data_IF_724042520180
#
_entry.id   IF_724042520180
#
_cell.length_a   1.000
_cell.length_b   1.000
_cell.length_c   1.000
_cell.angle_alpha   90.00
_cell.angle_beta   90.00
_cell.angle_gamma   90.00
#
_symmetry.space_group_name_H-M   'P 1'
#
loop_
_entity.id
_entity.type
_entity.pdbx_description
1 polymer ?
#
# COMPACT_ATOMS: atom_id res chain seq x y z
N UNK A 1 -20.39 -0.30 -2.20
CA UNK A 1 -20.27 0.65 -3.39
C UNK A 1 -19.87 -0.29 -5.05
N UNK A 2 -20.92 0.25 -6.00
CA UNK A 2 -21.15 -0.48 -6.74
C UNK A 2 -20.07 -0.26 -7.79
N UNK A 3 -18.50 -0.55 -8.20
CA UNK A 3 -17.66 -0.36 -8.71
C UNK A 3 -18.19 -1.23 -10.64
N UNK A 4 -18.09 0.17 -11.26
CA UNK A 4 -18.09 0.22 -12.28
C UNK A 4 -17.30 -1.00 -12.63
N UNK A 5 -17.42 -1.75 -13.82
CA UNK A 5 -16.51 -2.91 -14.24
C UNK A 5 -15.72 -2.21 -15.95
N UNK A 6 -14.78 -1.31 -15.33
CA UNK A 6 -14.21 -0.52 -16.20
C UNK A 6 -12.56 -1.64 -15.96
N UNK A 7 -12.30 -2.57 -17.33
CA UNK A 7 -11.02 -2.90 -17.25
C UNK A 7 -9.75 -1.96 -17.29
N UNK A 8 -9.15 -1.57 -16.45
CA UNK A 8 -7.82 -1.52 -16.95
C UNK A 8 -7.20 -2.31 -17.54
N UNK A 9 -6.25 -1.90 -18.88
CA UNK A 9 -5.37 -2.53 -19.18
C UNK A 9 -4.47 -3.30 -18.50
N UNK A 10 -3.71 -2.28 -17.81
CA UNK A 10 -2.74 -2.42 -17.43
C UNK A 10 -2.95 -2.67 -15.72
N UNK A 11 -2.01 -3.16 -14.87
CA UNK A 11 -2.17 -3.43 -13.65
C UNK A 11 -2.09 -2.23 -12.72
N UNK A 12 -2.58 -1.86 -11.79
CA UNK A 12 -2.18 -0.84 -10.85
C UNK A 12 -0.81 -0.61 -10.07
N UNK A 13 0.01 -0.36 -10.52
CA UNK A 13 1.12 -0.10 -9.82
C UNK A 13 1.09 1.07 -8.03
N UNK A 14 1.32 0.60 -7.43
CA UNK A 14 1.37 0.85 -5.67
C UNK A 14 2.80 1.44 -5.29
N UNK A 15 3.52 2.65 -4.81
CA UNK A 15 4.62 2.52 -4.36
C UNK A 15 4.53 2.59 -2.64
N UNK A 16 5.09 1.67 -1.97
CA UNK A 16 5.10 1.91 -0.85
C UNK A 16 3.44 0.91 0.23
N UNK A 17 4.09 0.00 1.26
CA UNK A 17 3.39 -0.60 1.77
C UNK A 17 2.83 -0.42 2.95
N UNK A 18 2.82 1.05 3.50
CA UNK A 18 2.55 1.78 4.24
C UNK A 18 1.31 1.51 4.67
N UNK A 19 0.29 2.43 5.57
CA UNK A 19 -1.32 2.38 5.89
C UNK A 19 -1.53 3.01 4.55
N UNK A 20 -1.43 3.75 3.82
CA UNK A 20 -2.30 3.97 2.32
C UNK A 20 -1.65 2.77 1.37
N UNK A 21 -0.88 2.76 1.09
CA UNK A 21 -0.68 1.53 0.19
C UNK A 21 -1.37 0.58 0.12
N UNK A 22 -1.12 -0.71 1.61
CA UNK A 22 -1.76 -1.28 1.82
C UNK A 22 -3.54 -1.77 2.04
N UNK A 23 -3.91 -0.14 2.22
CA UNK A 23 -5.39 -0.32 1.84
C UNK A 23 -5.70 -0.06 0.49
N UNK A 24 -5.07 0.76 -0.79
CA UNK A 24 -5.39 0.98 -1.68
C UNK A 24 -5.02 -0.35 -2.64
N UNK A 25 -4.12 -1.06 -1.97
CA UNK A 25 -3.68 -2.38 -2.59
C UNK A 25 -5.22 -3.45 -2.68
N UNK A 26 -6.08 -3.32 -0.77
CA UNK A 26 -7.20 -4.53 -0.74
C UNK A 26 -7.99 -3.72 -1.36
N UNK A 27 -8.43 -3.11 -1.76
CA UNK A 27 -9.88 -2.05 -2.11
C UNK A 27 -9.09 -2.98 -4.06
N UNK A 28 -8.18 -2.22 -4.44
CA UNK A 28 -7.90 -2.45 -5.47
C UNK A 28 -8.24 -4.14 -6.21
N UNK A 29 -7.55 -5.11 -5.16
CA UNK A 29 -7.39 -5.95 -5.39
C UNK A 29 -8.66 -6.97 -5.25
N UNK A 30 -9.63 -6.40 -4.40
CA UNK A 30 -11.09 -6.98 -4.09
C UNK A 30 -12.10 -6.29 -5.30
N UNK A 31 -11.51 -5.14 -6.06
CA UNK A 31 -12.06 -4.71 -7.09
C UNK A 31 -11.63 -5.59 -8.78
N UNK A 32 -10.62 -6.58 -8.50
CA UNK A 32 -10.53 -7.38 -8.97
C UNK A 32 -8.97 -6.99 -10.34
N UNK A 33 -8.59 -5.57 -9.78
CA UNK A 33 -7.75 -5.28 -11.02
C UNK A 33 -6.06 -5.55 -10.44
N UNK A 34 -5.88 -6.73 -10.03
CA UNK A 34 -4.61 -7.90 -9.18
C UNK A 34 -2.93 -6.36 -9.53
N UNK A 35 -2.96 -5.57 -8.25
CA UNK A 35 -2.41 -4.61 -8.05
C UNK A 35 -0.86 -5.20 -7.83
N UNK A 36 0.51 -4.28 -8.49
CA UNK A 36 1.67 -4.70 -7.62
C UNK A 36 2.30 -3.53 -7.19
N UNK A 37 2.52 -4.31 -5.88
CA UNK A 37 3.04 -3.66 -4.81
C UNK A 37 4.73 -3.27 -4.58
N UNK A 38 5.09 -1.90 -4.42
CA UNK A 38 6.69 -2.27 -4.15
C UNK A 38 6.89 -1.64 -3.00
N UNK A 39 7.45 -2.71 -2.04
CA UNK A 39 8.21 -1.37 -0.60
C UNK A 39 8.95 -2.34 -0.26
N UNK A 40 9.74 -0.63 0.14
CA UNK A 40 11.40 -0.35 0.36
C UNK A 40 11.66 -1.39 1.09
N UNK A 41 11.20 -1.89 1.96
CA UNK A 41 11.31 -2.83 3.62
C UNK A 41 11.22 -4.17 3.58
N UNK A 42 11.38 -5.04 4.54
CA UNK A 42 10.94 -6.22 4.47
C UNK A 42 9.04 -6.42 4.84
N UNK A 43 9.13 -7.62 4.88
CA UNK A 43 7.64 -7.90 5.05
C UNK A 43 7.80 -7.82 6.76
N UNK A 44 6.53 -7.73 7.20
CA UNK A 44 6.50 -7.39 9.01
C UNK A 44 7.06 -8.57 9.63
N UNK A 45 6.88 -9.91 9.44
CA UNK A 45 7.96 -10.93 9.91
C UNK A 45 9.38 -10.18 10.30
N UNK A 46 9.83 -10.56 8.85
CA UNK A 46 11.34 -10.32 8.77
C UNK A 46 11.44 -8.57 8.90
N UNK A 47 10.54 -7.96 8.95
CA UNK A 47 11.19 -6.30 9.64
C UNK A 47 11.16 -6.69 11.29
N UNK A 48 10.30 -7.08 11.78
CA UNK A 48 10.49 -7.43 13.31
C UNK A 48 11.75 -8.26 13.78
N UNK A 49 12.41 -8.81 12.76
CA UNK A 49 13.71 -9.24 13.51
C UNK A 49 14.76 -8.32 13.25
N UNK A 50 14.75 -7.36 12.33
CA UNK A 50 15.57 -6.32 11.99
C UNK A 50 15.35 -5.39 13.35
N UNK A 51 14.44 -4.88 13.39
CA UNK A 51 13.96 -3.84 14.40
C UNK A 51 14.34 -4.24 15.57
N UNK A 52 14.16 -5.40 16.37
CA UNK A 52 14.95 -6.18 17.38
C UNK A 52 15.92 -6.30 17.32
N UNK A 53 17.14 -6.48 16.38
CA UNK A 53 18.27 -6.51 16.02
C UNK A 53 18.93 -5.12 16.43
N UNK A 54 18.27 -4.13 15.39
CA UNK A 54 18.61 -2.59 15.75
C UNK A 54 18.66 -2.05 16.96
N UNK A 55 17.57 -2.76 18.20
CA UNK A 55 17.38 -2.32 19.65
C UNK A 55 18.97 -3.02 20.22
N UNK A 56 19.03 -3.87 20.06
CA UNK A 56 20.25 -5.04 20.91
C UNK A 56 21.60 -4.19 20.28
N UNK A 57 21.70 -4.23 19.39
CA UNK A 57 23.09 -3.93 18.49
C UNK A 57 23.54 -2.40 18.27
N UNK A 58 22.62 -1.65 18.06
CA UNK A 58 22.34 -0.12 17.43
C UNK A 58 22.64 0.03 15.78
N UNK A 59 22.89 -1.15 15.35
CA UNK A 59 23.14 -1.30 13.58
C UNK A 59 21.81 -0.94 13.03
N UNK A 60 21.59 0.22 12.46
CA UNK A 60 20.48 0.42 11.48
C UNK A 60 20.55 0.00 10.45
N UNK A 61 19.48 -1.12 9.69
CA UNK A 61 19.00 -1.10 8.28
C UNK A 61 18.57 0.15 7.58
N UNK A 62 18.74 0.45 6.90
CA UNK A 62 18.41 2.27 6.25
C UNK A 62 17.14 1.65 5.33
N UNK A 63 17.02 0.84 4.94
CA UNK A 63 15.88 0.02 3.68
C UNK A 63 14.37 -0.19 4.65
N UNK A 64 14.70 -1.22 6.31
CA UNK A 64 13.76 -1.85 6.46
C UNK A 64 14.40 -1.61 8.09
N UNK A 65 13.58 -1.11 8.87
CA UNK A 65 13.49 -0.49 10.39
C UNK A 65 12.00 0.54 10.96
N UNK A 66 12.09 0.86 12.06
CA UNK A 66 10.82 1.36 12.68
C UNK A 66 10.20 2.12 11.58
N UNK A 67 10.64 2.57 10.76
CA UNK A 67 9.77 3.70 9.96
C UNK A 67 9.46 3.04 8.59
N UNK A 68 10.63 2.47 7.79
CA UNK A 68 10.59 1.53 6.71
C UNK A 68 9.93 0.23 6.98
N UNK A 69 9.30 -0.09 5.82
CA UNK A 69 9.08 -1.95 5.41
C UNK A 69 7.06 -1.46 5.49
N UNK A 70 6.88 -3.26 5.49
CA UNK A 70 4.86 -3.50 5.56
C UNK A 70 4.48 -3.00 6.66
N UNK A 71 3.64 -2.38 6.37
CA UNK A 71 2.43 -1.28 7.40
C UNK A 71 3.06 -0.14 8.03
N UNK A 72 4.38 0.00 7.62
CA UNK A 72 4.30 1.38 7.99
C UNK A 72 5.52 2.15 9.35
N UNK A 73 5.44 3.11 9.58
CA UNK A 73 5.81 3.40 11.07
C UNK A 73 4.98 3.14 12.25
N UNK A 74 3.35 2.92 11.69
CA UNK A 74 2.24 2.59 12.85
C UNK A 74 2.55 1.47 13.81
N UNK A 75 3.16 0.32 12.66
CA UNK A 75 3.12 -1.47 13.54
C UNK A 75 4.30 -1.39 14.34
N UNK A 76 5.40 -0.36 14.67
CA UNK A 76 6.20 -0.43 15.78
C UNK A 76 5.84 1.02 16.54
N UNK A 77 4.63 1.46 16.32
CA UNK A 77 4.13 2.41 17.43
C UNK A 77 3.62 1.64 18.78
N UNK A 78 2.78 2.75 19.30
CA UNK A 78 2.02 2.34 20.60
C UNK A 78 0.66 1.75 20.33
N UNK A 79 0.41 1.87 19.30
CA UNK A 79 -0.95 1.27 18.53
C UNK A 79 -1.90 2.21 19.16
N UNK A 80 -1.81 3.01 19.02
CA UNK A 80 -3.04 4.17 19.27
C UNK A 80 -3.95 4.38 17.94
N UNK A 81 -5.69 4.09 17.35
CA UNK A 81 -5.59 4.26 16.52
C UNK A 81 -6.22 5.55 16.37
N UNK A 82 -5.67 6.95 17.08
CA UNK A 82 -6.29 8.24 17.54
C UNK A 82 -6.68 9.16 16.03
N UNK A 83 -7.73 9.54 15.70
CA UNK A 83 -7.85 10.91 14.94
C UNK A 83 -8.52 11.70 15.16
N UNK A 84 -8.26 13.09 14.43
CA UNK A 84 -8.80 14.13 14.50
C UNK A 84 -9.52 14.36 13.67
N UNK A 85 -9.73 13.79 12.68
CA UNK A 85 -10.68 13.86 11.62
C UNK A 85 -11.68 13.45 11.34
N UNK A 86 -13.01 13.97 11.61
CA UNK A 86 -14.03 13.69 11.24
C UNK A 86 -14.69 12.83 9.82
N UNK A 87 -15.00 11.88 10.08
CA UNK A 87 -15.41 10.90 9.69
C UNK A 87 -16.59 10.99 8.72
N UNK A 88 -17.05 12.12 7.92
CA UNK A 88 -17.41 12.03 7.15
C UNK A 88 -18.32 11.24 6.24
N UNK A 89 -17.31 10.66 5.54
CA UNK A 89 -17.72 9.47 4.47
C UNK A 89 -17.25 7.86 5.11
N UNK A 90 -16.95 7.62 6.45
CA UNK A 90 -17.40 6.36 6.94
C UNK A 90 -15.87 6.06 6.70
N UNK A 91 -15.38 6.70 6.12
CA UNK A 91 -13.61 5.89 5.96
C UNK A 91 -12.93 5.55 7.06
N UNK A 92 -13.13 5.89 8.24
CA UNK A 92 -12.49 5.56 9.57
C UNK A 92 -12.67 4.13 9.68
N UNK A 93 -14.27 4.27 9.56
CA UNK A 93 -14.98 3.21 10.33
C UNK A 93 -14.81 1.59 9.48
N UNK A 94 -14.78 1.90 8.10
CA UNK A 94 -13.72 1.42 7.67
C UNK A 94 -12.66 0.50 7.47
N UNK A 95 -11.98 1.25 7.81
CA UNK A 95 -10.38 0.98 7.98
C UNK A 95 -10.63 0.08 9.50
N UNK A 96 -11.10 0.31 10.36
CA UNK A 96 -11.68 -0.68 11.66
C UNK A 96 -12.24 -1.77 11.45
N UNK A 97 -13.48 -1.53 10.22
CA UNK A 97 -14.11 -2.80 10.25
C UNK A 97 -13.19 -3.96 9.43
N UNK A 98 -12.01 -3.59 8.41
CA UNK A 98 -10.88 -4.23 8.07
C UNK A 98 -10.07 -4.64 9.09
N UNK A 99 -9.92 -3.91 10.13
CA UNK A 99 -8.41 -5.02 10.91
C UNK A 99 -9.33 -5.73 12.04
N UNK A 100 -10.61 -5.26 12.08
CA UNK A 100 -11.56 -6.53 12.90
C UNK A 100 -11.61 -7.88 11.73
N UNK A 101 -11.57 -7.62 10.48
CA UNK A 101 -11.64 -8.74 9.68
C UNK A 101 -10.74 -9.80 9.59
N UNK A 102 -9.46 -8.49 9.95
CA UNK A 102 -8.30 -9.35 9.89
C UNK A 102 -7.60 -9.82 11.02
N UNK A 103 -8.40 -9.80 12.72
CA UNK A 103 -8.20 -10.08 13.79
C UNK A 103 -7.88 -9.43 14.77
N UNK A 104 -8.10 -8.04 14.51
CA UNK A 104 -8.21 -7.31 15.49
C UNK A 104 -9.28 -7.26 16.31
N UNK A 105 -9.16 -6.96 17.99
CA UNK A 105 -10.71 -6.96 18.77
C UNK A 105 -11.62 -6.08 18.04
N UNK A 106 -12.88 -6.49 18.66
CA UNK A 106 -13.80 -5.63 17.68
C UNK A 106 -14.49 -4.37 18.48
N UNK A 107 -13.73 -4.18 20.02
CA UNK A 107 -13.96 -3.29 21.05
C UNK A 107 -13.22 -2.30 20.27
N UNK A 108 -12.57 -1.84 19.24
CA UNK A 108 -12.02 -0.77 18.42
C UNK A 108 -13.04 -0.26 17.83
N UNK A 109 -14.27 -0.81 17.75
CA UNK A 109 -15.19 -0.52 16.42
C UNK A 109 -16.26 0.77 17.26
N UNK A 110 -16.54 0.66 18.86
CA UNK A 110 -17.18 1.74 19.91
C UNK A 110 -16.00 2.21 20.76
N UNK A 111 -15.03 2.15 20.73
CA UNK A 111 -14.23 2.50 21.93
C UNK A 111 -13.78 4.10 21.92
N UNK A 112 -13.85 4.76 22.43
CA UNK A 112 -13.62 6.16 21.83
C UNK A 112 -11.79 6.48 22.19
N UNK A 113 -11.17 5.70 22.01
CA UNK A 113 -9.58 5.90 21.82
C UNK A 113 -9.39 4.46 21.63
N UNK A 114 -9.73 3.85 20.39
CA UNK A 114 -9.12 2.51 19.84
C UNK A 114 -7.85 2.46 20.31
N UNK A 115 -7.56 0.84 20.75
CA UNK A 115 -5.93 0.56 20.78
C UNK A 115 -6.13 -1.02 20.66
N UNK A 116 -4.65 -0.88 19.59
CA UNK A 116 -4.38 -2.21 18.59
C UNK A 116 -3.19 -2.51 19.18
N UNK A 117 -3.01 -3.76 20.42
CA UNK A 117 -1.37 -4.11 20.42
C UNK A 117 -0.39 -4.20 19.20
N UNK A 118 0.80 -3.60 19.19
CA UNK A 118 1.39 -3.80 18.32
C UNK A 118 1.81 -5.64 17.68
N UNK A 119 1.92 -6.30 18.43
CA UNK A 119 1.82 -7.96 17.84
C UNK A 119 0.50 -8.31 17.11
N UNK A 120 -0.60 -7.47 17.48
CA UNK A 120 -2.11 -8.10 16.75
C UNK A 120 -1.94 -7.09 15.59
N UNK A 121 -0.92 -6.16 15.35
CA UNK A 121 -1.14 -4.88 14.46
C UNK A 121 -0.42 -5.96 13.44
N UNK A 122 0.39 -5.88 13.70
CA UNK A 122 1.74 -7.11 12.92
C UNK A 122 0.52 -8.17 12.31
N UNK A 123 0.05 -8.93 13.06
CA UNK A 123 -0.68 -10.12 12.34
C UNK A 123 -1.80 -9.94 11.08
N UNK A 124 -2.55 -8.50 11.47
CA UNK A 124 -3.49 -7.98 10.88
C UNK A 124 -2.87 -7.46 9.63
N UNK A 125 -2.04 -6.81 9.42
CA UNK A 125 -1.37 -5.98 8.44
C UNK A 125 -0.84 -7.44 7.52
N UNK A 126 -0.25 -8.52 8.18
CA UNK A 126 0.37 -9.74 7.16
C UNK A 126 -1.29 -10.27 6.85
N UNK A 127 -2.09 -10.56 7.49
CA UNK A 127 -3.26 -11.07 7.63
C UNK A 127 -3.60 -10.43 6.12
N UNK A 128 -4.45 -8.67 6.41
CA UNK A 128 -4.02 -8.06 4.69
C UNK A 128 -3.47 -8.40 3.12
N UNK A 129 -2.30 -8.88 3.79
CA UNK A 129 -1.03 -8.52 2.65
C UNK A 129 -1.59 -9.83 2.09
N UNK A 130 -2.20 -11.12 2.96
CA UNK A 130 -2.13 -12.56 2.17
C UNK A 130 -3.88 -12.48 1.40
N UNK A 131 -5.02 -11.77 2.28
CA UNK A 131 -5.55 -11.63 1.57
C UNK A 131 -5.39 -10.44 -0.42
N UNK A 132 -4.90 -9.78 -0.20
CA UNK A 132 -4.27 -9.23 -1.15
C UNK A 132 -3.55 -9.75 -2.33
N UNK A 133 -2.79 -10.99 -2.01
CA UNK A 133 -2.07 -11.90 -2.51
C UNK A 133 -3.04 -13.04 -3.16
N UNK A 134 -3.80 -13.38 -1.94
CA UNK A 134 -5.18 -14.52 -2.68
C UNK A 134 -6.12 -13.29 -3.79
N UNK A 135 -6.40 -12.78 -4.18
CA UNK A 135 -6.74 -11.98 -5.00
C UNK A 135 -6.19 -11.81 -6.25
N UNK A 136 -5.17 -12.24 -6.29
CA UNK A 136 -3.84 -11.80 -7.94
C UNK A 136 -3.18 -10.78 -7.26
N UNK A 137 -2.96 -10.14 -6.70
CA UNK A 137 -2.03 -9.21 -5.76
C UNK A 137 -0.25 -9.75 -6.12
N UNK A 138 0.21 -8.76 -5.85
CA UNK A 138 1.77 -9.25 -5.78
C UNK A 138 2.28 -8.03 -5.01
N UNK A 139 2.84 -8.31 -3.89
CA UNK A 139 4.07 -7.74 -3.28
C UNK A 139 5.42 -7.80 -3.22
N UNK A 140 6.29 -6.83 -3.65
CA UNK A 140 7.76 -7.09 -3.45
C UNK A 140 8.12 -6.09 -2.69
N UNK A 141 9.10 -6.91 -1.60
CA UNK A 141 9.82 -6.22 -0.72
C UNK A 141 10.88 -6.14 -1.45
N UNK A 142 12.06 -5.14 0.24
CA UNK A 142 12.96 -4.96 -0.69
C UNK A 142 13.26 -3.97 -2.28
N UNK A 143 12.03 -3.82 -2.34
CA UNK A 143 12.46 -3.16 -4.06
C UNK A 143 11.94 -1.60 -3.84
N UNK A 144 12.93 -0.66 -3.78
CA UNK A 144 13.01 0.90 -3.69
C UNK A 144 12.74 1.39 -5.29
N UNK A 145 11.59 1.76 -5.22
CA UNK A 145 11.12 2.86 -6.58
C UNK A 145 12.06 4.35 -6.20
N UNK A 146 12.98 4.02 -7.09
CA UNK A 146 14.04 5.41 -7.16
C UNK A 146 13.73 6.32 -8.10
N UNK A 147 12.59 6.27 -9.14
CA UNK A 147 12.29 7.23 -10.10
C UNK A 147 11.39 6.37 -10.76
N UNK A 148 10.15 7.16 -11.67
CA UNK A 148 9.34 7.22 -12.69
C UNK A 148 9.95 7.70 -14.18
N UNK A 149 10.00 6.95 -15.17
CA UNK A 149 10.29 7.32 -16.25
C UNK A 149 9.11 7.50 -17.03
N UNK A 150 8.61 8.60 -17.30
CA UNK A 150 7.60 8.92 -18.36
C UNK A 150 8.39 9.25 -19.50
N UNK A 151 8.17 8.40 -21.09
CA UNK A 151 8.11 8.42 -22.55
C UNK A 151 6.80 9.50 -22.64
N UNK A 152 6.87 10.52 -23.78
CA UNK A 152 6.13 11.47 -24.15
C UNK A 152 5.35 10.18 -25.31
N UNK A 153 3.85 9.87 -25.02
CA UNK A 153 3.09 9.16 -26.13
C UNK A 153 3.11 10.27 -27.03
N UNK A 154 3.59 10.18 -28.05
CA UNK A 154 3.68 11.34 -29.89
C UNK A 154 2.20 11.30 -29.75
N UNK A 155 1.43 12.39 -29.93
CA UNK A 155 0.19 12.81 -30.12
C UNK A 155 -0.70 12.96 -29.30
N UNK A 156 -0.72 12.91 -28.41
CA UNK A 156 -1.54 13.86 -27.10
C UNK A 156 -1.32 15.52 -27.10
N UNK A 157 -2.09 15.80 -28.18
CA UNK A 157 -2.03 17.69 -28.17
C UNK A 157 -2.76 18.15 -27.26
N UNK A 158 -2.01 19.22 -26.49
CA UNK A 158 -2.94 20.08 -25.20
C UNK A 158 -3.40 20.85 -26.41
N UNK A 159 -4.95 21.12 -26.38
CA UNK A 159 -5.47 22.09 -26.94
C UNK A 159 -4.74 24.00 -25.84
N UNK A 160 -5.00 25.05 -26.67
CA UNK A 160 -4.80 26.25 -25.78
C UNK A 160 -5.43 26.29 -24.78
N UNK A 161 -6.12 25.36 -24.16
CA UNK A 161 -7.43 25.70 -22.86
C UNK A 161 -6.66 24.22 -21.97
N UNK A 162 -5.28 24.01 -21.83
CA UNK A 162 -4.68 22.76 -21.28
C UNK A 162 -5.44 21.73 -21.03
N UNK A 163 -6.42 21.31 -22.20
CA UNK A 163 -7.45 19.72 -22.13
C UNK A 163 -6.67 18.89 -23.51
N UNK A 164 -6.30 17.75 -22.61
CA UNK A 164 -6.40 16.59 -23.14
C UNK A 164 -7.44 15.90 -23.62
N UNK A 165 -7.44 15.84 -25.55
CA UNK A 165 -8.26 14.92 -26.13
C UNK A 165 -7.02 13.78 -26.81
N UNK A 166 -8.08 12.80 -26.19
CA UNK A 166 -7.50 11.25 -26.64
C UNK A 166 -7.76 11.69 -28.38
N UNK A 167 -6.82 11.42 -29.09
CA UNK A 167 -6.77 10.61 -30.56
C UNK A 167 -6.46 9.59 -30.68
N UNK A 168 -7.23 8.50 -30.98
CA UNK A 168 -7.29 7.33 -30.98
C UNK A 168 -5.77 6.87 -31.29
N UNK A 169 -4.67 6.33 -31.04
CA UNK A 169 -3.81 5.76 -31.29
C UNK A 169 -3.79 4.22 -31.55
N UNK A 170 -3.54 4.42 -33.05
CA UNK A 170 -3.51 2.92 -32.88
C UNK A 170 -2.04 2.15 -33.05
N UNK A 171 -2.05 1.08 -31.98
CA UNK A 171 -0.99 0.06 -31.69
C UNK A 171 0.85 1.03 -31.41
N UNK A 172 1.64 1.06 -30.45
CA UNK A 172 2.44 0.85 -30.24
C UNK A 172 2.46 0.65 -28.70
N UNK A 173 2.59 -0.72 -28.65
CA UNK A 173 3.18 -1.48 -26.95
C UNK A 173 4.76 -0.87 -27.13
N UNK A 174 5.40 -0.29 -26.46
CA UNK A 174 6.51 -0.26 -26.02
C UNK A 174 6.25 -0.35 -23.95
N UNK A 175 6.91 -1.07 -23.51
CA UNK A 175 7.33 -1.64 -21.79
C UNK A 175 7.95 -0.66 -21.30
N UNK A 176 7.26 -0.15 -20.49
CA UNK A 176 7.28 1.17 -18.86
C UNK A 176 8.34 -0.27 -18.14
N UNK A 177 9.43 0.36 -18.61
CA UNK A 177 10.41 -0.68 -17.63
C UNK A 177 10.60 0.02 -15.90
N UNK A 178 10.07 -0.27 -15.02
CA UNK A 178 10.48 -0.35 -13.69
C UNK A 178 12.00 -0.59 -13.37
N UNK A 179 12.93 0.25 -13.01
CA UNK A 179 14.79 0.30 -13.02
C UNK A 179 14.14 -0.22 -11.40
N UNK A 180 13.75 -1.28 -10.61
CA UNK A 180 14.54 -1.26 -9.16
C UNK A 180 16.25 -1.99 -9.32
N UNK A 181 16.56 -1.27 -8.89
CA UNK A 181 17.78 -1.26 -7.67
C UNK A 181 18.89 -0.01 -7.74
N UNK A 182 18.98 0.81 -6.98
CA UNK A 182 19.90 1.51 -6.67
C UNK A 182 21.10 1.04 -5.56
N UNK A 183 22.23 1.01 -6.55
CA UNK A 183 23.48 0.82 -5.68
C UNK A 183 23.53 1.86 -4.67
#
# INVERSE_FOLDING_TARGET
MSFKEEKLEERPVIVGMGPAGLFAALVLARAGFAPVVFERGDCVETRSEVVEHFFETGELDEESNVQFGEGGAGTFSDGKLNTLVKDKFGRNHFVLKEFVKHGAPEDILYEAKPHIGTDILKDVVASIRKEIESLGGEVHFRTKVCDILCEDIAGIKEDEAGKVHEQEITAGRQNSQIKGNCS
#
